data_IF_066257506781
#
_entry.id   IF_066257506781
#
_cell.length_a   1.000
_cell.length_b   1.000
_cell.length_c   1.000
_cell.angle_alpha   90.00
_cell.angle_beta   90.00
_cell.angle_gamma   90.00
#
_symmetry.space_group_name_H-M   'P 1'
#
loop_
_entity.id
_entity.type
_entity.pdbx_description
1 polymer ?
#
# COMPACT_ATOMS: atom_id res chain seq x y z
N UNK A 1 -6.71 25.73 42.99
CA UNK A 1 -6.54 24.15 42.52
C UNK A 1 -5.86 23.80 41.36
N UNK A 2 -4.31 23.65 41.93
CA UNK A 2 -3.27 23.18 41.55
C UNK A 2 -3.19 21.67 40.89
N UNK A 3 -3.47 21.83 39.74
CA UNK A 3 -3.32 20.16 38.46
C UNK A 3 -2.03 20.18 38.36
N UNK A 4 -1.26 19.12 39.66
CA UNK A 4 -0.21 18.73 39.44
C UNK A 4 -0.25 17.86 38.41
N UNK A 5 0.12 17.54 37.05
CA UNK A 5 0.13 16.96 36.01
C UNK A 5 1.30 16.08 36.33
N UNK A 6 1.08 15.10 36.62
CA UNK A 6 2.31 13.79 37.57
C UNK A 6 3.24 13.53 36.22
N UNK A 7 4.01 14.17 36.18
CA UNK A 7 5.09 13.93 34.88
C UNK A 7 5.64 12.60 34.68
N UNK A 8 4.66 11.40 35.18
CA UNK A 8 4.50 9.60 34.90
C UNK A 8 3.57 9.40 34.01
N UNK A 9 2.36 10.78 34.26
CA UNK A 9 0.81 10.69 33.28
C UNK A 9 1.74 10.90 32.16
N UNK A 10 2.30 11.81 31.73
CA UNK A 10 2.54 12.39 30.71
C UNK A 10 4.00 11.86 30.06
N UNK A 11 4.82 11.08 30.49
CA UNK A 11 5.75 9.65 29.98
C UNK A 11 4.99 8.85 29.90
N UNK A 12 3.87 8.35 30.44
CA UNK A 12 3.21 7.16 29.81
C UNK A 12 2.17 7.64 28.50
N UNK A 13 1.94 8.92 28.32
CA UNK A 13 1.15 8.80 27.61
C UNK A 13 1.58 9.34 25.85
N UNK A 14 2.94 9.52 26.52
CA UNK A 14 4.02 9.71 25.28
C UNK A 14 4.56 8.37 24.62
N UNK A 15 4.62 7.67 25.56
CA UNK A 15 5.11 6.61 25.33
C UNK A 15 3.72 5.35 24.83
N UNK A 16 2.30 5.75 25.25
CA UNK A 16 1.26 5.38 24.66
C UNK A 16 1.21 5.59 23.09
N UNK A 17 1.23 6.90 22.77
CA UNK A 17 1.24 7.62 21.36
C UNK A 17 3.03 7.05 20.81
N UNK A 18 3.72 7.00 21.09
CA UNK A 18 5.05 6.37 19.62
C UNK A 18 4.60 4.94 20.31
N UNK A 19 4.24 4.40 20.72
CA UNK A 19 3.57 2.58 20.62
C UNK A 19 2.64 2.53 19.74
N UNK A 20 1.68 3.30 19.56
CA UNK A 20 0.49 4.32 18.90
C UNK A 20 0.72 4.32 17.21
N UNK A 21 1.83 5.05 17.25
CA UNK A 21 2.61 5.60 16.09
C UNK A 21 3.50 4.28 15.02
N UNK A 22 4.36 3.82 15.83
CA UNK A 22 5.06 2.87 15.47
C UNK A 22 3.83 1.38 15.02
N UNK A 23 2.97 1.06 15.41
CA UNK A 23 1.89 0.39 14.98
C UNK A 23 1.43 0.81 13.70
N UNK A 24 1.00 2.04 13.97
CA UNK A 24 0.49 2.60 12.57
C UNK A 24 1.71 2.14 11.11
N UNK A 25 2.86 2.58 11.53
CA UNK A 25 4.10 2.33 10.87
C UNK A 25 4.47 0.63 10.47
N UNK A 26 4.29 0.09 11.76
CA UNK A 26 4.41 -1.11 11.20
C UNK A 26 3.22 -1.66 9.78
N UNK A 27 2.08 -1.45 10.41
CA UNK A 27 1.38 -1.75 9.20
C UNK A 27 0.81 -0.72 8.32
N UNK A 28 2.27 -0.07 7.55
CA UNK A 28 2.66 0.17 6.49
C UNK A 28 2.61 -1.18 5.46
N UNK A 29 1.48 -1.52 4.93
CA UNK A 29 1.49 -2.51 4.26
C UNK A 29 2.85 -2.24 3.28
N UNK A 30 3.15 -3.80 2.96
CA UNK A 30 4.28 -3.82 2.56
C UNK A 30 3.50 -4.01 1.03
N UNK A 31 3.83 -2.74 0.57
CA UNK A 31 3.55 -2.41 -0.77
C UNK A 31 4.09 -2.73 -1.98
N UNK A 32 4.28 -2.74 -3.24
CA UNK A 32 5.51 -3.59 -3.95
C UNK A 32 4.72 -3.11 -5.37
N UNK A 33 5.59 -2.77 -6.34
CA UNK A 33 5.11 -2.91 -7.88
C UNK A 33 5.86 -3.52 -8.86
N UNK A 34 4.93 -4.02 -9.88
CA UNK A 34 5.62 -4.35 -11.00
C UNK A 34 5.16 -3.97 -12.60
N UNK A 35 6.24 -3.86 -13.11
CA UNK A 35 5.21 -3.75 -15.02
C UNK A 35 5.25 -4.75 -15.69
N UNK A 36 3.82 -4.98 -16.21
CA UNK A 36 3.53 -6.31 -17.39
C UNK A 36 3.49 -5.96 -18.52
N UNK A 37 4.06 -6.79 -19.55
CA UNK A 37 4.12 -6.21 -21.06
C UNK A 37 3.01 -7.03 -21.45
N UNK A 38 2.23 -6.20 -21.95
CA UNK A 38 0.68 -6.50 -23.19
C UNK A 38 0.71 -6.25 -24.43
N UNK A 39 -0.16 -7.60 -25.28
CA UNK A 39 0.03 -7.05 -26.72
C UNK A 39 -0.66 -5.40 -27.13
N UNK A 40 -1.45 -5.02 -26.07
CA UNK A 40 -2.12 -3.77 -26.03
C UNK A 40 -2.65 -3.06 -24.70
N UNK A 41 -2.21 -1.81 -24.61
CA UNK A 41 -2.22 -1.45 -22.91
C UNK A 41 -3.66 -0.34 -23.32
N UNK A 42 -5.03 -1.21 -22.78
CA UNK A 42 -5.96 -0.86 -22.36
C UNK A 42 -6.44 -0.69 -20.56
N UNK A 43 -7.12 0.20 -20.22
CA UNK A 43 -7.12 0.02 -18.90
C UNK A 43 -8.38 -1.34 -18.54
N UNK A 44 -9.25 -1.68 -19.11
CA UNK A 44 -9.64 -2.87 -18.98
C UNK A 44 -8.64 -4.16 -18.95
N UNK A 45 -7.61 -4.61 -19.90
CA UNK A 45 -7.08 -5.81 -19.88
C UNK A 45 -6.03 -5.48 -19.03
N UNK A 46 -5.34 -4.18 -18.69
CA UNK A 46 -4.21 -3.88 -17.72
C UNK A 46 -4.74 -4.46 -16.26
N UNK A 47 -5.73 -3.93 -15.78
CA UNK A 47 -6.46 -4.28 -14.31
C UNK A 47 -6.82 -5.67 -14.62
N UNK A 48 -7.21 -6.35 -15.73
CA UNK A 48 -7.48 -7.95 -15.58
C UNK A 48 -6.02 -8.50 -15.79
N UNK A 49 -5.16 -8.41 -16.20
CA UNK A 49 -3.52 -8.84 -15.52
C UNK A 49 -3.26 -8.35 -14.03
N UNK A 50 -3.12 -7.25 -13.69
CA UNK A 50 -2.82 -7.09 -12.36
C UNK A 50 -3.15 -7.53 -11.33
N UNK A 51 -5.00 -7.65 -11.42
CA UNK A 51 -6.05 -8.80 -11.09
C UNK A 51 -5.31 -10.07 -10.74
N UNK A 52 -5.19 -10.59 -11.81
CA UNK A 52 -4.83 -12.23 -12.24
C UNK A 52 -4.04 -12.11 -11.21
N UNK A 53 -2.60 -11.79 -11.17
CA UNK A 53 -1.51 -11.86 -10.99
C UNK A 53 -1.43 -11.41 -9.06
N UNK A 54 -2.51 -10.58 -8.63
CA UNK A 54 -2.73 -10.06 -7.25
C UNK A 54 -3.35 -11.21 -6.63
N UNK A 55 -4.12 -11.60 -7.33
CA UNK A 55 -5.03 -13.44 -7.21
C UNK A 55 -4.04 -14.40 -7.01
N UNK A 56 -3.13 -14.78 -7.97
CA UNK A 56 -2.10 -15.99 -7.91
C UNK A 56 -1.22 -15.87 -6.76
N UNK A 57 -0.87 -14.30 -6.39
CA UNK A 57 0.17 -14.13 -5.14
C UNK A 57 -0.52 -13.99 -3.76
N UNK A 58 -1.98 -13.39 -3.78
CA UNK A 58 -2.59 -13.65 -2.36
C UNK A 58 -2.05 -12.19 -2.06
N UNK A 59 -2.15 -11.54 -3.10
CA UNK A 59 -1.66 -9.49 -2.27
C UNK A 59 -3.21 -9.14 -2.90
N UNK A 60 -3.27 -7.84 -2.48
CA UNK A 60 -4.22 -7.10 -2.90
C UNK A 60 -3.76 -6.07 -3.84
N UNK A 61 -4.74 -5.70 -5.28
CA UNK A 61 -4.17 -5.00 -6.28
C UNK A 61 -4.50 -3.60 -5.77
N UNK A 62 -4.14 -2.44 -5.55
CA UNK A 62 -4.44 -1.21 -5.06
C UNK A 62 -4.46 -0.55 -6.30
N UNK A 63 -3.76 -0.35 -7.34
CA UNK A 63 -3.57 0.45 -8.55
C UNK A 63 -3.06 -0.21 -9.55
N UNK A 64 -3.69 0.18 -10.92
CA UNK A 64 -3.29 -0.16 -12.07
C UNK A 64 -3.18 0.75 -13.18
N UNK A 65 -2.51 1.51 -13.82
CA UNK A 65 -2.81 2.14 -14.88
C UNK A 65 -1.68 1.50 -16.52
N UNK A 66 -1.86 1.86 -17.88
CA UNK A 66 -1.16 2.20 -18.90
C UNK A 66 -0.15 3.01 -18.75
N UNK A 67 1.24 2.31 -18.75
CA UNK A 67 2.27 3.50 -18.88
C UNK A 67 3.11 3.65 -20.00
N UNK A 68 2.63 3.30 -21.12
CA UNK A 68 2.70 2.87 -22.70
C UNK A 68 1.56 2.09 -23.54
N UNK A 69 0.63 3.27 -24.57
CA UNK A 69 0.05 2.63 -25.15
C UNK A 69 0.42 1.97 -26.37
N UNK A 70 -0.23 1.20 -26.99
CA UNK A 70 -0.20 0.95 -28.59
C UNK A 70 0.16 -0.87 -28.63
N UNK A 71 0.84 -1.26 -29.18
CA UNK A 71 1.45 -2.13 -29.58
C UNK A 71 2.36 -2.81 -28.88
N UNK A 72 2.47 -3.88 -27.83
CA UNK A 72 4.16 -3.73 -26.77
C UNK A 72 3.28 -2.33 -25.52
N UNK A 73 2.23 -2.48 -25.05
CA UNK A 73 1.69 -1.51 -24.13
C UNK A 73 2.64 -2.18 -22.67
N UNK A 74 2.76 -1.35 -21.99
CA UNK A 74 2.55 -1.94 -20.81
C UNK A 74 2.19 -1.32 -19.42
N UNK A 75 1.71 -2.01 -18.69
CA UNK A 75 0.62 -2.05 -17.37
C UNK A 75 1.42 -2.16 -16.19
N UNK A 76 1.48 -1.12 -15.49
CA UNK A 76 1.87 -0.92 -14.02
C UNK A 76 1.14 -1.27 -12.88
N UNK A 77 1.05 -1.93 -12.55
CA UNK A 77 0.19 -3.07 -11.49
C UNK A 77 1.35 -2.56 -9.29
N UNK A 78 -0.18 -2.07 -8.50
CA UNK A 78 0.82 -1.59 -7.27
C UNK A 78 -0.08 -2.58 -6.68
N UNK A 79 0.86 -3.29 -6.10
CA UNK A 79 -0.04 -4.12 -5.11
C UNK A 79 0.61 -4.12 -3.80
N UNK A 80 -0.31 -4.74 -2.45
CA UNK A 80 -0.36 -4.08 -1.19
C UNK A 80 -0.54 -5.73 -0.62
N UNK A 81 0.47 -5.85 0.44
CA UNK A 81 0.03 -7.05 1.57
C UNK A 81 -1.11 -6.67 2.26
N UNK A 82 -2.10 -7.53 2.20
CA UNK A 82 -3.42 -7.76 2.68
C UNK A 82 -3.67 -7.72 4.28
#
# INVERSE_FOLDING_TARGET
>A
MSNKMNAKHAILCCLLLVLMLQANHAMAESCGYTYIKVPFCKSWSCKAECWLEAKLTSITLEQHKCTKGGIKGRCYCLFCKK
#
